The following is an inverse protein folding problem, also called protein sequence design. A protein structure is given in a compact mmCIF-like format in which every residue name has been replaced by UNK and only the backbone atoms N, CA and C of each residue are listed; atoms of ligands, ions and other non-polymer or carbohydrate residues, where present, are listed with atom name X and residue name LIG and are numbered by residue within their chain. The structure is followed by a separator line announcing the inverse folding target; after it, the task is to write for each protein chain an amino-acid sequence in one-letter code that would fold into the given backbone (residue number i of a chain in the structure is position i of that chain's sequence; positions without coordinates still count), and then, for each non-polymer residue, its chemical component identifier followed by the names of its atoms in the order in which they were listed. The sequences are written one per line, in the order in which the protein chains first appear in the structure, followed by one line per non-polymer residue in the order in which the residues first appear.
data_IF_972173572511
#
_entry.id   IF_972173572511
#
_cell.length_a   1.000
_cell.length_b   1.000
_cell.length_c   1.000
_cell.angle_alpha   90.00
_cell.angle_beta   90.00
_cell.angle_gamma   90.00
#
_symmetry.space_group_name_H-M   'P 1'
#
loop_
_entity.id
_entity.type
_entity.pdbx_description
1 polymer ?
#
# COMPACT_ATOMS: atom_id res chain seq x y z
N UNK A 1 25.45 -3.01 -17.98
CA UNK A 1 25.95 -2.31 -18.22
C UNK A 1 27.33 -3.00 -17.88
N UNK A 2 28.41 -4.00 -18.35
CA UNK A 2 29.25 -4.99 -17.85
C UNK A 2 30.42 -3.53 -17.55
N UNK A 3 30.90 -4.50 -16.20
CA UNK A 3 31.39 -3.72 -15.38
C UNK A 3 32.83 -3.22 -15.50
N UNK A 4 33.64 -2.20 -15.36
CA UNK A 4 35.26 -2.92 -15.60
C UNK A 4 36.40 -4.07 -15.88
N UNK A 5 35.73 -4.87 -14.48
CA UNK A 5 36.15 -6.27 -14.64
C UNK A 5 35.68 -7.45 -15.31
N UNK A 6 34.61 -7.06 -16.56
CA UNK A 6 34.14 -8.00 -17.30
C UNK A 6 33.17 -8.84 -16.59
N UNK A 7 32.40 -8.19 -15.48
CA UNK A 7 30.76 -9.05 -14.99
C UNK A 7 29.77 -7.90 -15.28
N UNK A 8 28.63 -8.57 -15.36
CA UNK A 8 27.55 -7.99 -15.44
C UNK A 8 27.11 -7.53 -14.12
N UNK A 9 26.35 -6.39 -14.24
CA UNK A 9 25.78 -5.43 -13.00
C UNK A 9 25.00 -4.59 -13.47
N UNK A 10 23.47 -5.11 -12.03
CA UNK A 10 23.00 -3.53 -12.59
C UNK A 10 22.91 -2.75 -11.45
N UNK A 11 23.80 -2.78 -10.10
CA UNK A 11 24.31 -1.89 -9.49
C UNK A 11 24.52 -0.36 -10.18
N UNK A 12 24.11 0.58 -10.19
CA UNK A 12 23.62 2.03 -10.17
C UNK A 12 23.40 2.29 -11.21
N UNK A 13 22.36 1.42 -11.61
CA UNK A 13 21.42 1.69 -12.97
C UNK A 13 20.15 1.68 -12.55
N UNK A 14 19.46 2.63 -12.79
CA UNK A 14 18.18 3.21 -12.50
C UNK A 14 17.13 1.74 -13.73
N UNK A 15 16.44 1.34 -12.95
CA UNK A 15 15.74 0.04 -13.36
C UNK A 15 14.11 0.45 -13.54
N UNK A 16 13.72 0.72 -15.06
CA UNK A 16 12.32 0.87 -15.06
C UNK A 16 11.62 -0.21 -16.16
N UNK A 17 10.63 0.17 -16.26
CA UNK A 17 9.69 -0.82 -16.97
C UNK A 17 10.37 -0.96 -18.52
N UNK A 18 10.44 -2.12 -19.20
CA UNK A 18 10.59 -2.39 -20.74
C UNK A 18 9.54 -1.77 -21.49
N UNK A 19 9.96 -0.95 -22.33
CA UNK A 19 9.27 -0.22 -23.39
C UNK A 19 9.01 1.18 -23.28
N UNK A 20 9.81 2.00 -21.76
CA UNK A 20 9.05 3.00 -20.90
C UNK A 20 9.31 4.21 -21.97
N UNK A 21 9.76 4.55 -22.91
CA UNK A 21 8.92 5.73 -23.56
C UNK A 21 7.34 5.45 -24.33
N UNK A 22 7.13 3.90 -24.93
CA UNK A 22 5.96 3.48 -25.38
C UNK A 22 4.71 3.34 -24.66
N UNK A 23 5.46 3.05 -23.15
CA UNK A 23 3.72 2.71 -22.04
C UNK A 23 3.84 4.36 -21.71
N UNK A 24 4.87 5.55 -21.30
CA UNK A 24 4.25 6.53 -21.20
C UNK A 24 3.80 7.76 -22.30
N UNK A 25 3.71 7.35 -23.62
CA UNK A 25 3.26 7.97 -24.67
C UNK A 25 1.90 6.84 -24.67
N UNK A 26 1.58 5.73 -24.52
CA UNK A 26 0.22 5.00 -24.64
C UNK A 26 -0.48 6.00 -23.38
N UNK A 27 0.14 5.98 -21.92
CA UNK A 27 -0.50 6.35 -20.90
C UNK A 27 -1.35 7.76 -20.92
N UNK A 28 -0.36 8.66 -21.94
CA UNK A 28 -0.45 10.01 -22.27
C UNK A 28 -1.74 9.63 -23.49
N UNK A 29 -1.51 9.19 -23.94
CA UNK A 29 -2.88 9.12 -25.34
C UNK A 29 -4.27 8.21 -24.84
N UNK A 30 -4.20 7.56 -23.54
CA UNK A 30 -5.09 7.16 -23.13
C UNK A 30 -6.07 5.33 -23.83
N UNK A 31 -4.39 4.95 -24.35
CA UNK A 31 -4.48 3.54 -24.69
C UNK A 31 -4.41 2.86 -23.51
N UNK A 32 -4.92 1.59 -23.79
CA UNK A 32 -5.03 0.51 -23.43
C UNK A 32 -3.29 -0.35 -22.92
N UNK A 33 -3.24 -0.61 -21.83
CA UNK A 33 -1.49 -0.97 -21.61
C UNK A 33 -1.63 -2.34 -21.06
N UNK A 34 -0.83 -3.38 -22.03
CA UNK A 34 -1.09 -4.94 -21.62
C UNK A 34 0.15 -5.00 -20.53
N UNK A 35 0.35 -5.61 -19.63
CA UNK A 35 1.33 -6.10 -18.70
C UNK A 35 1.86 -7.07 -18.70
N UNK A 36 2.59 -8.05 -19.40
CA UNK A 36 3.24 -9.15 -19.31
C UNK A 36 4.47 -9.43 -18.58
N UNK A 37 4.44 -10.86 -18.46
CA UNK A 37 5.93 -11.20 -17.86
C UNK A 37 6.91 -11.35 -18.14
N UNK A 38 7.26 -11.22 -19.62
CA UNK A 38 8.54 -11.18 -20.56
C UNK A 38 8.69 -10.42 -21.58
N UNK A 39 9.52 -10.20 -21.56
CA UNK A 39 9.85 -9.55 -22.92
C UNK A 39 9.66 -9.44 -24.32
N UNK A 40 9.96 -10.88 -24.16
CA UNK A 40 9.46 -11.61 -25.46
C UNK A 40 8.06 -11.55 -25.97
N UNK A 41 7.15 -11.83 -24.61
CA UNK A 41 5.40 -11.26 -24.68
C UNK A 41 5.44 -10.42 -25.14
N UNK A 42 6.22 -9.42 -24.64
CA UNK A 42 5.74 -7.31 -25.24
C UNK A 42 6.11 -7.18 -26.44
N UNK A 43 7.53 -7.94 -26.83
CA UNK A 43 7.37 -7.77 -28.28
C UNK A 43 6.41 -8.24 -29.24
N UNK A 44 5.99 -9.67 -28.90
CA UNK A 44 4.95 -10.30 -29.59
C UNK A 44 3.74 -9.18 -29.48
N UNK A 45 3.16 -8.61 -28.66
CA UNK A 45 2.20 -8.44 -28.39
C UNK A 45 2.07 -7.04 -29.09
N UNK A 46 3.48 -6.17 -29.05
CA UNK A 46 3.70 -4.78 -29.76
C UNK A 46 3.45 -5.23 -31.42
N UNK A 47 3.92 -6.06 -32.20
CA UNK A 47 3.33 -7.02 -33.57
C UNK A 47 1.99 -6.99 -33.50
N UNK A 48 1.65 -7.25 -32.62
CA UNK A 48 -0.13 -7.61 -33.04
C UNK A 48 -0.74 -6.36 -32.74
N UNK A 49 -0.22 -5.04 -32.38
CA UNK A 49 -0.36 -3.45 -32.50
C UNK A 49 -1.12 -3.34 -31.00
N UNK A 50 -0.85 -3.40 -29.65
CA UNK A 50 -1.05 -3.27 -28.91
C UNK A 50 0.47 -2.34 -27.98
N UNK A 51 0.26 -1.72 -27.20
CA UNK A 51 1.32 -1.35 -26.20
C UNK A 51 0.99 -1.94 -25.25
N UNK A 52 2.72 -2.20 -25.00
CA UNK A 52 2.82 -3.70 -23.81
C UNK A 52 4.43 -2.84 -23.20
N UNK A 53 4.40 -3.69 -21.73
CA UNK A 53 5.16 -3.46 -21.32
C UNK A 53 5.58 -4.72 -20.10
N UNK A 54 7.02 -4.84 -19.20
CA UNK A 54 6.94 -5.39 -18.41
C UNK A 54 8.09 -5.33 -17.79
N UNK A 55 8.66 -5.94 -16.54
CA UNK A 55 9.44 -5.45 -15.43
C UNK A 55 10.25 -6.47 -15.10
N UNK A 56 11.89 -5.95 -15.18
CA UNK A 56 13.05 -6.84 -14.84
C UNK A 56 12.91 -7.48 -14.07
N UNK A 57 12.81 -9.23 -14.22
CA UNK A 57 13.28 -9.86 -13.02
C UNK A 57 12.43 -10.51 -13.27
N UNK A 58 11.46 -10.87 -13.11
CA UNK A 58 9.89 -11.40 -13.73
C UNK A 58 9.60 -11.17 -12.50
N UNK A 59 8.36 -12.53 -11.96
CA UNK A 59 7.64 -12.78 -10.96
C UNK A 59 8.37 -12.44 -9.99
N UNK A 60 7.72 -11.53 -8.80
CA UNK A 60 8.12 -11.08 -7.41
C UNK A 60 9.14 -10.51 -7.41
N UNK A 61 9.28 -9.95 -8.92
CA UNK A 61 10.41 -8.62 -8.99
C UNK A 61 10.13 -6.90 -8.89
N UNK A 62 8.59 -6.64 -8.59
CA UNK A 62 8.15 -5.41 -8.87
C UNK A 62 8.82 -4.52 -7.90
N UNK A 63 8.98 -3.24 -8.30
CA UNK A 63 9.37 -2.00 -7.53
C UNK A 63 8.15 -1.12 -7.45
N UNK A 64 8.24 -0.63 -6.03
CA UNK A 64 6.59 0.52 -5.81
C UNK A 64 6.86 1.36 -6.42
N UNK A 65 8.12 1.92 -7.03
CA UNK A 65 8.37 2.88 -7.55
C UNK A 65 7.70 2.75 -9.70
N UNK A 66 7.51 1.51 -9.68
CA UNK A 66 7.09 1.28 -11.50
C UNK A 66 5.51 1.73 -11.17
N UNK A 67 5.47 1.40 -9.84
CA UNK A 67 3.38 2.18 -10.11
C UNK A 67 3.28 3.55 -10.50
N UNK A 68 3.78 4.60 -10.65
CA UNK A 68 3.94 5.71 -11.02
C UNK A 68 3.67 5.73 -12.17
N UNK A 69 4.39 5.22 -13.26
CA UNK A 69 4.26 5.25 -14.61
C UNK A 69 3.71 4.50 -14.90
N UNK A 70 2.30 3.97 -14.50
CA UNK A 70 0.83 3.60 -14.44
C UNK A 70 0.01 4.63 -14.60
N UNK A 71 -0.04 5.97 -13.79
CA UNK A 71 -0.66 6.63 -12.96
C UNK A 71 -1.73 7.42 -14.05
N UNK A 72 -2.98 6.77 -13.82
CA UNK A 72 -4.57 6.90 -14.69
C UNK A 72 -4.13 5.92 -16.27
N UNK A 73 -3.28 4.67 -16.09
CA UNK A 73 -3.56 4.01 -17.13
C UNK A 73 -5.09 3.16 -16.94
N UNK A 74 -4.73 2.75 -18.43
CA UNK A 74 -6.38 1.10 -18.05
C UNK A 74 -4.80 0.36 -18.95
N UNK A 75 -5.09 -0.81 -17.28
CA UNK A 75 -4.06 -1.91 -17.64
C UNK A 75 -4.91 -3.15 -17.42
N UNK A 76 -4.41 -4.04 -18.37
CA UNK A 76 -4.45 -5.93 -18.36
C UNK A 76 -3.46 -6.14 -18.26
N UNK A 77 -3.73 -7.14 -17.10
CA UNK A 77 -2.65 -7.79 -16.78
C UNK A 77 -2.64 -9.20 -17.18
N UNK A 78 -1.92 -9.57 -17.67
CA UNK A 78 -1.76 -11.24 -18.16
C UNK A 78 -0.77 -12.14 -17.86
N UNK A 79 -0.78 -12.84 -16.92
CA UNK A 79 -0.40 -13.55 -16.36
C UNK A 79 0.20 -15.18 -17.45
N UNK A 80 1.51 -15.45 -17.38
CA UNK A 80 1.57 -16.56 -17.45
C UNK A 80 0.55 -18.13 -16.96
N UNK A 81 0.57 -19.39 -17.55
CA UNK A 81 -0.79 -20.16 -17.15
C UNK A 81 0.15 -20.93 -15.90
N UNK A 82 0.75 -20.43 -14.88
CA UNK A 82 1.21 -20.88 -13.57
C UNK A 82 1.26 -20.28 -12.41
N UNK A 83 0.97 -20.96 -11.32
CA UNK A 83 0.59 -20.41 -10.05
C UNK A 83 1.81 -19.04 -9.82
N UNK A 84 2.73 -19.11 -9.84
CA UNK A 84 4.17 -18.03 -9.92
C UNK A 84 3.36 -16.82 -10.42
N UNK A 85 3.59 -17.24 -12.24
CA UNK A 85 2.12 -15.64 -12.62
C UNK A 85 1.25 -15.61 -12.33
N UNK A 86 0.18 -15.98 -11.83
CA UNK A 86 -1.29 -15.74 -11.37
C UNK A 86 -0.68 -14.48 -9.76
N UNK A 87 0.07 -15.09 -9.05
CA UNK A 87 0.72 -14.62 -7.88
C UNK A 87 1.27 -13.66 -7.94
N UNK A 88 1.81 -13.40 -8.89
CA UNK A 88 3.01 -12.22 -9.64
C UNK A 88 2.06 -11.35 -9.94
N UNK A 89 1.28 -11.59 -10.80
CA UNK A 89 0.04 -10.47 -11.12
C UNK A 89 -0.93 -9.79 -10.88
N UNK A 90 -1.48 -11.02 -9.51
CA UNK A 90 -2.29 -10.52 -8.27
C UNK A 90 -1.27 -9.44 -7.67
N UNK A 91 -0.23 -9.79 -7.32
CA UNK A 91 0.59 -9.15 -6.27
C UNK A 91 0.60 -7.62 -7.10
N UNK A 92 0.93 -7.18 -8.47
CA UNK A 92 0.95 -6.25 -9.29
C UNK A 92 -0.33 -5.36 -8.98
N UNK A 93 -1.40 -6.17 -9.78
CA UNK A 93 -2.68 -5.34 -9.34
C UNK A 93 -3.07 -4.82 -8.33
N UNK A 94 -2.96 -5.40 -7.08
CA UNK A 94 -2.26 -4.72 -5.97
C UNK A 94 -1.66 -3.16 -5.64
N UNK A 95 -0.87 -3.25 -6.10
CA UNK A 95 0.17 -2.36 -6.03
C UNK A 95 0.10 -1.51 -6.89
N UNK A 96 -1.02 -1.41 -8.02
CA UNK A 96 -1.44 -0.96 -9.10
C UNK A 96 -2.56 0.29 -8.60
N UNK A 97 -3.30 -0.53 -7.71
CA UNK A 97 -4.91 -0.06 -7.36
C UNK A 97 -4.65 1.62 -6.75
N UNK A 98 -5.37 2.49 -6.95
CA UNK A 98 -5.33 3.38 -6.40
C UNK A 98 -4.30 4.58 -6.97
N UNK A 99 -3.39 3.84 -8.25
CA UNK A 99 -2.70 4.48 -9.16
C UNK A 99 -3.22 4.32 -10.62
N UNK A 100 -3.41 3.12 -11.50
CA UNK A 100 -4.13 3.09 -12.51
C UNK A 100 -5.69 3.18 -12.44
N UNK A 101 -5.91 3.85 -13.76
CA UNK A 101 -7.13 4.07 -13.72
C UNK A 101 -8.66 2.97 -13.69
N UNK A 102 -8.03 2.13 -14.24
CA UNK A 102 -8.44 0.71 -14.43
C UNK A 102 -7.35 -0.52 -14.32
N UNK A 103 -8.05 -1.38 -13.57
CA UNK A 103 -6.97 -2.82 -13.26
C UNK A 103 -8.02 -3.76 -14.00
N UNK A 104 -7.66 -4.76 -15.29
CA UNK A 104 -8.43 -6.09 -15.13
C UNK A 104 -6.86 -7.11 -15.10
N UNK A 105 -7.57 -8.40 -15.14
CA UNK A 105 -6.46 -9.91 -15.40
C UNK A 105 -7.14 -10.59 -16.17
N UNK A 106 -6.62 -11.04 -17.38
CA UNK A 106 -7.12 -11.28 -18.52
C UNK A 106 -6.28 -13.13 -18.32
N UNK A 107 -6.82 -13.95 -18.35
CA UNK A 107 -5.92 -15.19 -18.52
C UNK A 107 -6.60 -15.80 -19.35
N UNK A 108 -5.87 -16.12 -20.51
CA UNK A 108 -5.48 -16.84 -21.73
C UNK A 108 -6.10 -18.09 -22.15
N UNK A 109 -7.30 -17.76 -22.76
CA UNK A 109 -8.54 -19.18 -23.08
C UNK A 109 -7.19 -20.31 -24.22
N UNK A 110 -7.45 -21.41 -24.00
CA UNK A 110 -6.44 -22.71 -24.72
C UNK A 110 -5.43 -22.51 -23.96
N UNK A 111 -4.69 -22.51 -23.68
CA UNK A 111 -3.62 -22.45 -22.79
C UNK A 111 -3.46 -24.36 -22.00
N UNK A 112 -4.74 -24.81 -21.40
CA UNK A 112 -4.60 -25.96 -20.41
C UNK A 112 -4.91 -25.45 -19.64
N UNK A 113 -4.78 -26.55 -18.51
CA UNK A 113 -4.64 -26.62 -17.10
C UNK A 113 -3.40 -25.03 -16.67
N UNK A 114 -3.79 -24.80 -15.42
CA UNK A 114 -2.44 -23.91 -14.85
C UNK A 114 -1.40 -24.59 -14.20
N UNK A 115 -0.50 -24.58 -14.75
CA UNK A 115 0.81 -25.83 -14.17
C UNK A 115 1.19 -24.72 -12.59
N UNK A 116 2.04 -25.93 -12.01
CA UNK A 116 2.22 -25.22 -11.10
C UNK A 116 3.62 -24.76 -11.13
N UNK A 117 4.35 -24.71 -12.33
CA UNK A 117 5.48 -23.95 -12.31
C UNK A 117 5.89 -24.14 -13.83
N UNK A 118 6.30 -23.12 -14.99
CA UNK A 118 6.62 -23.14 -16.45
C UNK A 118 5.27 -23.12 -17.28
N UNK A 119 4.63 -22.12 -16.70
CA UNK A 119 3.30 -22.42 -17.73
C UNK A 119 3.30 -22.41 -19.08
N UNK A 120 2.58 -22.03 -19.85
CA UNK A 120 2.41 -21.80 -21.06
C UNK A 120 2.59 -19.76 -21.17
N UNK A 121 2.79 -19.19 -21.72
CA UNK A 121 3.33 -17.52 -22.04
C UNK A 121 2.37 -16.87 -22.87
N UNK A 122 2.28 -15.75 -23.11
CA UNK A 122 1.23 -15.04 -24.04
C UNK A 122 1.94 -15.35 -25.70
N UNK A 123 3.10 -15.86 -25.83
CA UNK A 123 3.57 -16.05 -27.40
C UNK A 123 3.35 -17.68 -27.43
N UNK A 124 2.98 -18.76 -26.68
CA UNK A 124 2.62 -19.90 -26.71
C UNK A 124 1.05 -19.50 -27.23
N UNK A 125 0.50 -18.66 -26.28
CA UNK A 125 -1.45 -18.51 -26.70
C UNK A 125 -1.24 -17.65 -28.43
N UNK A 126 -0.35 -16.78 -28.62
CA UNK A 126 -0.53 -16.00 -30.08
C UNK A 126 0.06 -16.93 -30.86
N UNK A 127 0.80 -18.43 -30.53
CA UNK A 127 0.62 -19.28 -31.58
C UNK A 127 0.11 -20.09 -31.86
N UNK A 128 -1.20 -20.21 -31.49
CA UNK A 128 -2.16 -21.11 -31.26
C UNK A 128 -3.09 -20.53 -32.54
N UNK A 129 -3.39 -21.55 -33.11
CA UNK A 129 -4.13 -21.28 -34.57
C UNK A 129 -5.30 -20.43 -34.65
N UNK A 130 -5.49 -19.34 -35.31
CA UNK A 130 -6.46 -18.66 -35.17
C UNK A 130 -6.84 -17.69 -33.78
N UNK A 131 -5.94 -17.39 -33.16
CA UNK A 131 -5.64 -16.09 -32.44
C UNK A 131 -5.07 -15.07 -33.21
N UNK A 132 -5.36 -14.41 -32.86
CA UNK A 132 -4.98 -12.85 -33.55
C UNK A 132 -4.90 -11.66 -32.31
N UNK A 133 -4.63 -10.25 -33.30
CA UNK A 133 -4.92 -9.15 -32.48
C UNK A 133 -6.90 -8.92 -32.38
N UNK A 134 -7.26 -9.40 -33.42
CA UNK A 134 -8.92 -9.03 -32.75
C UNK A 134 -9.31 -9.97 -31.92
N UNK A 135 -9.13 -11.02 -31.76
CA UNK A 135 -9.06 -12.12 -30.75
C UNK A 135 -8.94 -11.70 -29.50
N UNK A 136 -7.21 -10.99 -29.12
CA UNK A 136 -7.25 -10.44 -28.30
C UNK A 136 -7.51 -9.26 -27.83
N UNK A 137 -8.00 -8.24 -28.53
CA UNK A 137 -8.86 -7.17 -28.22
C UNK A 137 -10.47 -7.44 -27.92
N UNK A 138 -10.94 -8.75 -28.28
CA UNK A 138 -12.17 -9.15 -27.90
C UNK A 138 -11.98 -9.71 -26.32
N UNK A 139 -11.18 -10.25 -26.51
CA UNK A 139 -10.88 -10.90 -25.13
C UNK A 139 -10.65 -10.33 -24.00
N UNK A 140 -9.66 -8.88 -24.30
CA UNK A 140 -9.50 -7.30 -23.37
C UNK A 140 -10.83 -6.58 -23.27
N UNK A 141 -11.48 -6.88 -24.19
CA UNK A 141 -12.80 -6.10 -23.90
C UNK A 141 -14.07 -6.32 -23.29
N UNK A 142 -13.81 -7.97 -23.18
CA UNK A 142 -15.17 -8.63 -22.21
C UNK A 142 -14.49 -9.31 -20.67
N UNK A 143 -13.05 -8.47 -20.79
CA UNK A 143 -12.57 -8.82 -19.11
C UNK A 143 -12.75 -8.07 -18.18
N UNK A 144 -13.53 -8.50 -17.11
CA UNK A 144 -14.49 -7.68 -15.81
C UNK A 144 -13.06 -6.57 -15.41
N UNK A 145 -13.54 -5.96 -14.18
CA UNK A 145 -12.62 -5.10 -13.80
C UNK A 145 -11.96 -6.39 -12.53
N UNK A 146 -10.73 -6.24 -12.73
CA UNK A 146 -10.14 -7.11 -11.76
C UNK A 146 -10.55 -6.64 -9.98
N UNK A 147 -11.42 -7.78 -9.98
CA UNK A 147 -11.83 -7.66 -7.82
C UNK A 147 -10.54 -8.11 -7.77
N UNK A 148 -9.72 -7.10 -7.03
CA UNK A 148 -8.83 -7.17 -6.29
C UNK A 148 -9.32 -7.74 -5.25
N UNK A 149 -8.94 -9.28 -4.39
CA UNK A 149 -9.08 -9.30 -2.85
C UNK A 149 -8.45 -8.09 -2.46
N UNK A 150 -9.52 -6.93 -1.71
CA UNK A 150 -8.92 -5.57 -1.18
C UNK A 150 -8.04 -7.03 0.16
N UNK A 151 -8.35 -7.91 0.58
CA UNK A 151 -7.61 -8.87 1.72
C UNK A 151 -6.70 -9.51 1.54
N UNK A 152 -5.40 -8.80 1.32
CA UNK A 152 -4.40 -9.61 1.05
C UNK A 152 -3.82 -9.87 2.35
N UNK A 153 -4.97 -10.09 3.61
CA UNK A 153 -4.77 -10.85 4.78
C UNK A 153 -5.55 -12.33 5.36
N UNK A 154 -6.55 -11.69 4.04
CA UNK A 154 -7.19 -13.05 4.25
C UNK A 154 -6.96 -13.98 2.58
N UNK A 155 -6.72 -15.51 3.02
CA UNK A 155 -6.21 -16.32 1.66
C UNK A 155 -6.70 -17.86 1.86
N UNK A 156 -7.20 -18.28 1.01
CA UNK A 156 -7.66 -19.69 0.84
C UNK A 156 -6.63 -20.88 0.90
N UNK A 157 -7.19 -22.13 1.96
CA UNK A 157 -6.63 -23.03 2.29
C UNK A 157 -7.68 -24.24 2.12
N UNK A 158 -6.69 -25.35 1.86
CA UNK A 158 -7.92 -26.85 1.50
C UNK A 158 -9.11 -26.54 2.63
N UNK A 159 -8.99 -26.45 3.76
CA UNK A 159 -10.14 -26.75 4.40
C UNK A 159 -10.53 -25.58 4.71
N UNK A 160 -10.71 -24.24 4.25
CA UNK A 160 -11.46 -22.80 4.17
C UNK A 160 -10.63 -21.64 3.79
N UNK A 161 -10.79 -20.51 4.40
CA UNK A 161 -10.09 -19.27 4.74
C UNK A 161 -9.09 -19.52 5.78
N UNK A 162 -7.96 -18.52 5.83
CA UNK A 162 -7.06 -18.14 6.98
C UNK A 162 -6.92 -16.86 7.12
N UNK A 163 -6.83 -16.02 7.64
CA UNK A 163 -6.24 -14.89 8.62
C UNK A 163 -4.65 -14.58 8.79
N UNK A 164 -4.26 -13.82 7.44
CA UNK A 164 -3.04 -13.04 8.37
C UNK A 164 -3.01 -12.23 9.12
N UNK A 165 -3.04 -12.35 10.90
CA UNK A 165 -2.89 -11.70 11.65
C UNK A 165 -1.94 -10.30 11.66
N UNK A 166 -0.66 -10.96 11.02
CA UNK A 166 0.40 -9.79 11.17
C UNK A 166 -0.21 -8.16 10.06
N UNK A 167 -0.35 -8.87 9.11
CA UNK A 167 -1.18 -8.20 7.28
C UNK A 167 -2.13 -7.04 8.00
N UNK A 168 -3.15 -8.03 8.83
CA UNK A 168 -4.17 -7.15 9.24
C UNK A 168 -4.36 -6.10 10.62
N UNK A 169 -2.98 -6.23 11.11
CA UNK A 169 -2.24 -5.33 12.12
C UNK A 169 -1.49 -3.83 11.20
N UNK A 170 -0.84 -4.44 10.20
CA UNK A 170 -0.21 -3.69 9.52
C UNK A 170 -1.04 -2.21 8.42
N UNK A 171 -2.17 -3.61 7.99
CA UNK A 171 -3.27 -2.48 7.56
C UNK A 171 -3.72 -1.34 9.12
N UNK A 172 -4.47 -1.86 9.89
CA UNK A 172 -5.06 -1.33 10.98
C UNK A 172 -3.81 -0.02 11.60
N UNK A 173 -2.62 -0.56 11.60
CA UNK A 173 -1.30 0.74 12.22
C UNK A 173 -1.51 1.74 11.12
N UNK A 174 -1.17 1.99 9.68
CA UNK A 174 -1.24 2.18 8.60
C UNK A 174 -2.43 3.11 8.21
N UNK A 175 -3.69 2.46 8.92
CA UNK A 175 -5.44 3.50 8.86
C UNK A 175 -5.14 5.08 9.65
N UNK A 176 -4.18 4.49 11.10
CA UNK A 176 -4.00 5.67 11.88
C UNK A 176 -3.42 6.94 11.55
N UNK A 177 -2.90 6.88 10.21
CA UNK A 177 -1.84 7.75 9.94
C UNK A 177 -0.99 8.37 10.51
N UNK A 178 -0.39 7.90 11.82
CA UNK A 178 0.74 8.20 12.74
C UNK A 178 -0.08 8.64 13.50
N UNK A 179 -1.42 8.66 13.77
CA UNK A 179 -1.69 9.01 14.97
C UNK A 179 -2.20 8.35 16.18
N UNK A 180 -1.37 7.00 15.95
CA UNK A 180 -1.38 5.99 17.42
C UNK A 180 0.11 5.61 17.52
N UNK A 181 0.26 5.64 18.62
CA UNK A 181 1.55 4.45 19.28
C UNK A 181 1.44 4.11 20.68
N UNK A 182 2.50 3.40 20.78
CA UNK A 182 2.54 2.64 21.54
C UNK A 182 3.88 2.96 22.36
N UNK A 183 3.39 2.76 23.88
CA UNK A 183 4.75 3.56 24.95
C UNK A 183 4.07 2.68 26.38
N UNK A 184 4.98 2.36 27.17
CA UNK A 184 4.46 1.71 27.84
C UNK A 184 3.74 0.56 28.25
N UNK A 185 3.68 -0.17 27.12
CA UNK A 185 2.62 -0.90 27.23
C UNK A 185 0.94 -0.15 27.04
N UNK A 186 1.13 0.93 27.18
CA UNK A 186 -0.64 1.98 26.58
C UNK A 186 -0.44 2.01 24.92
N UNK A 187 -1.86 1.98 24.74
CA UNK A 187 -1.71 3.08 23.50
C UNK A 187 -2.16 4.45 24.05
N UNK A 188 -1.64 5.42 22.96
CA UNK A 188 -1.81 6.69 22.95
C UNK A 188 -2.20 7.01 21.69
N UNK A 189 -3.16 8.11 21.18
CA UNK A 189 -3.75 8.66 20.40
C UNK A 189 -3.48 9.98 20.19
N UNK A 190 -3.16 10.91 19.05
CA UNK A 190 -2.98 11.58 18.83
C UNK A 190 -4.58 12.57 18.37
N UNK A 191 -5.19 13.38 19.26
CA UNK A 191 -6.42 14.27 18.87
C UNK A 191 -6.53 15.88 19.14
N UNK A 192 -7.19 16.54 18.45
CA UNK A 192 -7.34 17.71 19.29
C UNK A 192 -5.57 18.57 19.81
N UNK A 193 -5.26 18.03 18.91
CA UNK A 193 -3.73 18.83 19.20
C UNK A 193 -2.86 18.49 20.58
N UNK A 194 -3.32 16.92 20.98
CA UNK A 194 -2.99 16.43 22.32
C UNK A 194 -2.85 14.86 22.10
N UNK A 195 -1.43 14.11 22.22
CA UNK A 195 -1.55 12.80 23.05
C UNK A 195 -2.20 12.22 24.08
N UNK A 196 -2.94 11.14 24.15
CA UNK A 196 -4.13 11.21 25.22
C UNK A 196 -4.06 9.53 24.94
N UNK A 197 -3.76 8.26 26.01
CA UNK A 197 -4.14 7.74 26.62
C UNK A 197 -5.50 7.10 26.08
N UNK A 198 -5.63 5.88 25.07
CA UNK A 198 -6.52 5.64 24.67
C UNK A 198 -6.91 3.79 25.88
N UNK A 199 -8.00 3.46 26.05
CA UNK A 199 -8.08 2.06 26.44
C UNK A 199 -8.09 0.84 25.87
N UNK A 200 -7.80 -0.21 26.19
CA UNK A 200 -7.42 -1.44 25.33
C UNK A 200 -8.64 -1.78 24.23
N UNK A 201 -9.96 -1.36 25.36
CA UNK A 201 -11.27 -2.08 25.02
C UNK A 201 -11.73 -1.16 23.55
N UNK A 202 -10.53 -0.24 23.15
CA UNK A 202 -11.66 0.59 22.25
C UNK A 202 -10.74 0.13 20.79
N UNK A 203 -9.52 0.38 21.12
CA UNK A 203 -8.45 -0.36 19.94
C UNK A 203 -9.00 -1.83 19.50
N UNK A 204 -9.39 -2.94 20.77
CA UNK A 204 -9.76 -4.04 20.35
C UNK A 204 -11.38 -4.13 19.54
N UNK A 205 -11.97 -2.79 20.23
CA UNK A 205 -13.14 -2.41 19.43
C UNK A 205 -13.21 -2.09 17.59
N UNK A 206 -12.01 -1.54 17.46
CA UNK A 206 -11.21 -1.34 15.92
C UNK A 206 -11.31 -2.18 15.35
N UNK A 207 -10.31 -3.06 15.91
CA UNK A 207 -9.68 -4.59 15.30
C UNK A 207 -11.19 -5.25 14.88
N UNK A 208 -12.07 -5.37 15.88
CA UNK A 208 -12.83 -6.16 15.60
C UNK A 208 -14.13 -5.48 14.53
N UNK A 209 -14.14 -4.34 14.49
CA UNK A 209 -14.70 -3.33 13.67
C UNK A 209 -14.60 -3.53 11.83
N UNK A 210 -12.99 -3.43 11.91
CA UNK A 210 -12.10 -3.94 10.48
C UNK A 210 -12.50 -5.37 10.41
N UNK A 211 -12.25 -6.52 11.24
CA UNK A 211 -12.52 -7.82 10.67
C UNK A 211 -13.87 -7.64 10.11
N UNK A 212 -14.38 -7.58 10.91
CA UNK A 212 -16.50 -7.78 10.81
C UNK A 212 -16.88 -6.97 9.53
N UNK A 213 -16.02 -6.34 8.85
CA UNK A 213 -16.22 -5.75 7.50
C UNK A 213 -16.44 -6.59 6.46
N UNK A 214 -16.02 -7.83 6.37
CA UNK A 214 -15.37 -8.96 6.06
C UNK A 214 -16.71 -10.10 6.12
N UNK A 215 -17.69 -10.46 5.08
CA UNK A 215 -18.77 -11.40 5.54
C UNK A 215 -18.08 -12.51 5.41
N UNK A 216 -16.87 -12.86 4.66
CA UNK A 216 -16.46 -14.42 4.41
C UNK A 216 -15.82 -14.80 5.48
N UNK A 217 -15.48 -14.12 6.63
CA UNK A 217 -14.93 -14.13 7.92
C UNK A 217 -15.41 -14.05 9.17
N UNK A 218 -15.97 -13.83 9.31
CA UNK A 218 -17.44 -13.18 10.92
C UNK A 218 -17.10 -14.21 11.48
N UNK A 219 -17.66 -15.36 10.72
CA UNK A 219 -17.35 -17.33 11.90
C UNK A 219 -15.90 -17.00 12.48
N UNK A 220 -14.83 -16.73 12.02
CA UNK A 220 -13.25 -16.72 12.15
C UNK A 220 -13.22 -15.70 13.42
N UNK A 221 -14.09 -14.80 13.58
CA UNK A 221 -13.51 -13.78 14.45
C UNK A 221 -13.97 -13.79 16.00
N UNK A 222 -12.96 -14.23 16.62
CA UNK A 222 -13.05 -14.97 18.29
C UNK A 222 -12.04 -13.49 19.18
N UNK A 223 -12.06 -14.06 20.19
CA UNK A 223 -11.54 -13.30 21.22
C UNK A 223 -9.69 -12.91 21.06
N UNK A 224 -9.51 -14.45 21.11
CA UNK A 224 -7.99 -15.14 20.54
C UNK A 224 -7.60 -14.08 19.21
N UNK A 225 -8.02 -14.37 18.49
CA UNK A 225 -7.98 -13.58 17.26
C UNK A 225 -7.62 -11.98 17.31
N UNK A 226 -8.85 -11.33 18.10
CA UNK A 226 -8.83 -10.20 18.43
C UNK A 226 -7.40 -9.51 19.03
N UNK A 227 -6.97 -10.22 20.15
CA UNK A 227 -6.06 -10.40 21.10
C UNK A 227 -4.77 -10.36 20.28
N UNK A 228 -4.83 -11.64 19.33
CA UNK A 228 -3.29 -11.81 19.00
C UNK A 228 -3.11 -10.46 17.77
N UNK A 229 -3.85 -10.25 17.09
CA UNK A 229 -4.19 -8.63 16.38
C UNK A 229 -3.67 -7.61 16.96
N UNK A 230 -4.15 -7.50 17.94
CA UNK A 230 -3.79 -5.82 19.05
C UNK A 230 -2.21 -6.29 19.67
N UNK A 231 -1.83 -7.42 20.02
CA UNK A 231 -0.20 -7.63 19.93
C UNK A 231 0.40 -7.24 19.02
N UNK A 232 -0.17 -7.61 17.81
CA UNK A 232 0.51 -7.16 16.91
C UNK A 232 0.40 -5.62 16.60
N UNK A 233 -0.47 -4.84 16.65
CA UNK A 233 -0.40 -4.09 16.24
C UNK A 233 0.42 -2.74 17.72
N UNK A 234 0.34 -3.35 18.46
CA UNK A 234 1.51 -2.50 19.79
C UNK A 234 2.74 -2.82 19.36
N UNK A 235 3.25 -3.90 18.43
CA UNK A 235 4.66 -4.47 18.03
C UNK A 235 5.22 -3.38 17.20
N UNK A 236 3.88 -3.40 16.25
CA UNK A 236 3.88 -2.16 15.11
C UNK A 236 4.42 -0.88 15.32
N UNK A 237 3.55 -0.31 16.24
CA UNK A 237 3.93 1.07 16.91
C UNK A 237 4.26 1.46 17.88
N UNK A 238 5.39 0.18 18.10
CA UNK A 238 6.27 0.53 19.63
C UNK A 238 7.34 1.72 19.02
N UNK A 239 7.03 2.60 20.13
CA UNK A 239 7.71 3.68 20.01
C UNK A 239 9.33 3.27 20.40
N UNK A 240 10.81 4.26 20.10
CA UNK A 240 11.77 3.52 20.72
C UNK A 240 11.92 3.62 22.14
N UNK A 241 13.31 3.09 22.42
CA UNK A 241 12.96 2.78 24.70
C UNK A 241 13.22 4.36 25.12
N UNK A 242 13.67 5.14 24.34
CA UNK A 242 14.09 6.23 24.74
C UNK A 242 13.14 7.31 24.56
N UNK A 243 11.94 7.29 24.13
CA UNK A 243 10.67 7.89 23.89
C UNK A 243 10.12 8.63 25.01
N UNK A 244 10.22 9.73 25.24
CA UNK A 244 9.65 10.80 26.24
C UNK A 244 8.43 11.75 25.40
N UNK A 245 7.38 11.45 26.41
CA UNK A 245 6.57 12.43 26.09
C UNK A 245 6.87 14.46 26.78
N UNK A 246 6.70 15.48 25.98
CA UNK A 246 6.84 16.44 26.19
C UNK A 246 8.26 16.71 26.17
N UNK A 247 9.14 16.45 25.39
CA UNK A 247 10.75 16.44 25.11
C UNK A 247 11.36 17.49 25.08
N UNK A 248 10.72 18.53 24.62
CA UNK A 248 10.46 20.16 24.11
C UNK A 248 10.26 21.03 25.63
N UNK A 249 10.96 21.02 26.76
CA UNK A 249 10.77 21.56 28.26
C UNK A 249 10.14 23.30 27.69
N UNK A 250 10.82 23.60 26.64
CA UNK A 250 9.97 24.88 26.32
C UNK A 250 9.14 25.25 25.44
N UNK A 251 8.81 23.97 25.39
CA UNK A 251 7.52 24.34 24.41
C UNK A 251 5.81 23.97 25.12
N UNK A 252 4.81 24.81 25.09
CA UNK A 252 3.79 25.02 25.94
C UNK A 252 2.46 24.70 24.90
N UNK A 253 1.83 23.64 25.31
CA UNK A 253 0.56 23.34 24.59
C UNK A 253 -0.60 24.39 24.94
N UNK A 254 -1.69 24.61 24.07
CA UNK A 254 -2.65 25.43 24.76
C UNK A 254 -3.66 24.65 23.58
N UNK A 255 -4.83 25.51 24.13
CA UNK A 255 -6.15 25.13 23.36
C UNK A 255 -6.23 25.31 21.51
N UNK A 256 -5.78 26.48 21.39
CA UNK A 256 -5.50 27.05 20.20
C UNK A 256 -4.27 27.29 19.60
N UNK A 257 -3.54 26.40 20.47
CA UNK A 257 -1.95 26.15 19.77
C UNK A 257 -0.55 25.68 20.48
N UNK A 258 0.38 26.38 19.66
CA UNK A 258 1.56 25.73 20.60
C UNK A 258 2.49 26.99 20.82
N UNK A 259 3.01 27.35 21.81
CA UNK A 259 4.08 28.57 22.29
C UNK A 259 5.31 27.93 22.06
N UNK A 260 6.08 28.24 21.68
CA UNK A 260 7.64 28.28 21.82
C UNK A 260 8.22 29.20 22.83
N UNK A 261 8.92 28.88 23.63
CA UNK A 261 9.15 30.04 24.96
C UNK A 261 10.26 30.78 24.56
N UNK A 262 11.63 30.09 24.08
CA UNK A 262 12.84 30.51 23.61
C UNK A 262 12.61 31.21 22.38
N UNK A 263 11.67 31.16 21.49
CA UNK A 263 11.28 32.60 20.49
C UNK A 263 9.96 33.13 20.71
N UNK A 264 9.23 33.49 21.92
CA UNK A 264 8.22 33.46 22.01
C UNK A 264 7.41 33.83 20.70
N UNK A 265 7.59 32.40 20.36
CA UNK A 265 6.54 32.90 19.03
C UNK A 265 5.08 31.75 19.61
N UNK A 266 4.09 32.22 18.79
CA UNK A 266 2.77 31.88 19.07
C UNK A 266 2.60 31.09 17.75
N UNK A 267 1.87 29.79 17.46
CA UNK A 267 1.61 29.46 16.31
C UNK A 267 -0.10 28.59 16.79
N UNK A 268 -0.77 29.23 15.87
CA UNK A 268 -2.42 28.21 16.01
C UNK A 268 -2.63 27.30 15.61
N UNK A 269 -1.45 26.09 15.31
CA UNK A 269 -1.50 24.40 14.82
C UNK A 269 -0.59 24.14 16.24
N UNK A 270 -0.93 22.76 16.40
CA UNK A 270 -0.23 22.02 17.11
C UNK A 270 0.59 21.43 16.38
N UNK A 271 1.73 20.79 16.83
CA UNK A 271 2.58 19.63 16.11
C UNK A 271 2.50 18.38 16.95
N UNK A 272 2.02 17.26 15.98
CA UNK A 272 1.98 16.11 16.50
C UNK A 272 3.58 15.77 16.68
N UNK A 273 4.44 15.77 16.14
CA UNK A 273 5.82 15.44 16.45
C UNK A 273 6.46 16.00 17.42
N UNK A 274 5.89 16.91 18.67
CA UNK A 274 6.52 17.54 19.63
C UNK A 274 5.57 16.26 20.53
N UNK A 275 4.83 15.18 20.81
CA UNK A 275 4.94 14.41 21.24
C UNK A 275 4.16 14.94 22.51
N UNK A 276 3.45 16.00 22.79
CA UNK A 276 2.99 16.72 23.49
C UNK A 276 1.42 15.63 24.19
N UNK A 277 1.64 15.06 25.66
CA UNK A 277 0.53 14.92 26.35
C UNK A 277 -0.16 15.56 27.35
N UNK A 278 0.37 16.76 27.57
CA UNK A 278 -0.10 17.84 28.40
C UNK A 278 -0.68 19.25 27.42
N UNK A 279 -2.11 19.52 28.13
CA UNK A 279 -2.66 20.96 27.44
C UNK A 279 -2.71 21.75 28.43
N UNK A 280 -2.66 23.18 28.32
CA UNK A 280 -3.57 23.93 28.64
C UNK A 280 -4.62 24.17 28.51
N UNK A 281 -6.11 23.82 29.21
CA UNK A 281 -7.42 23.92 29.36
C UNK A 281 -8.28 25.30 28.44
N UNK A 282 -6.89 26.24 28.05
CA UNK A 282 -7.49 27.64 28.13
C UNK A 282 -6.57 28.12 26.75
N UNK A 283 -7.49 29.10 25.92
CA UNK A 283 -6.35 29.52 24.66
C UNK A 283 -5.66 30.59 25.41
N UNK A 284 -4.06 30.52 24.29
CA UNK A 284 -3.24 31.24 24.79
C UNK A 284 -3.53 32.65 23.93
N UNK A 285 -3.75 33.94 24.71
CA UNK A 285 -3.69 35.47 24.41
C UNK A 285 -2.50 36.52 24.79
N UNK A 286 -1.72 36.75 23.76
CA UNK A 286 -0.67 37.37 23.96
C UNK A 286 -1.30 39.52 24.55
N UNK A 287 -2.49 39.36 24.35
CA UNK A 287 -2.82 40.80 24.72
C UNK A 287 -3.65 40.34 26.43
N UNK A 288 -3.37 39.22 26.75
CA UNK A 288 -4.17 38.77 28.03
C UNK A 288 -3.74 40.12 29.20
N UNK A 289 -4.56 40.16 30.40
CA UNK A 289 -4.14 41.52 31.17
C UNK A 289 -4.30 40.81 32.85
N UNK A 290 -3.42 40.72 33.00
CA UNK A 290 -3.04 40.27 34.49
C UNK A 290 -3.26 41.67 35.70
N UNK A 291 -4.49 41.98 35.90
CA UNK A 291 -4.42 43.87 36.92
C UNK A 291 -3.59 42.96 37.96
N UNK A 292 -3.92 41.62 38.54
CA UNK A 292 -3.30 41.11 39.72
C UNK A 292 -1.61 41.21 40.00
N UNK A 293 -1.11 40.96 38.72
CA UNK A 293 0.54 40.94 38.47
C UNK A 293 0.68 42.18 38.12
N UNK A 294 0.00 43.35 37.59
CA UNK A 294 0.76 44.68 37.06
C UNK A 294 0.71 45.51 38.59
N UNK A 295 -0.08 44.85 40.19
CA UNK A 295 0.30 45.63 40.75
C UNK A 295 1.77 45.26 41.98
N UNK A 296 2.48 44.33 41.56
CA UNK A 296 3.87 43.98 42.24
C UNK A 296 4.98 44.55 41.10
#
# INVERSE_FOLDING_TARGET
PQRPDGKWSLEGVERVPYRLPELLQGVKDSKLILLLEGEKDVDRAIVMGFVATTFVGGAGKWRDEYSEYFRGADVVLIPDNDIPGLKGMTYIAKKLHGTASRIRMLELPGLGPCEDKHGKDFSDWADLDGNTSVILNDLVMETEDCELPLNDWIYPTKSGVRINKALVAEHISQDQNGNLIYVNQNFWSYAGGIWERIEDVHIKAQIRIFLSSKEEIKHLITSALIEDVYKQVGIILLVPPDFLFNREPMVLNFSNGTLDLDGGLFAEIHRRELFQNIQFPYDFNRDAHCPNWDLF
#
